data_IF_252221047942
#
_entry.id   IF_252221047942
#
_cell.length_a   1.000
_cell.length_b   1.000
_cell.length_c   1.000
_cell.angle_alpha   90.00
_cell.angle_beta   90.00
_cell.angle_gamma   90.00
#
_symmetry.space_group_name_H-M   'P 1'
#
loop_
_entity.id
_entity.type
_entity.pdbx_description
1 polymer ?
#
# COMPACT_ATOMS: atom_id res chain seq x y z
N UNK A 1 -8.81 12.85 -57.44
CA UNK A 1 -7.20 12.65 -56.82
C UNK A 1 -6.96 13.34 -55.42
N UNK A 2 -6.48 14.43 -55.57
CA UNK A 2 -6.34 15.72 -54.00
C UNK A 2 -7.76 15.23 -52.99
N UNK A 3 -8.92 14.98 -53.29
CA UNK A 3 -9.88 14.32 -52.21
C UNK A 3 -9.60 13.31 -51.10
N UNK A 4 -9.33 12.62 -51.90
CA UNK A 4 -9.28 10.83 -51.41
C UNK A 4 -7.77 11.03 -50.52
N UNK A 5 -6.61 12.17 -50.48
CA UNK A 5 -5.75 12.22 -49.84
C UNK A 5 -5.90 12.91 -48.81
N UNK A 6 -6.42 13.65 -48.55
CA UNK A 6 -6.82 14.40 -47.95
C UNK A 6 -8.12 13.85 -46.50
N UNK A 7 -8.93 12.82 -46.68
CA UNK A 7 -9.38 11.81 -46.26
C UNK A 7 -8.49 10.89 -45.37
N UNK A 8 -7.37 10.55 -46.29
CA UNK A 8 -6.36 9.38 -45.62
C UNK A 8 -5.41 10.07 -44.18
N UNK A 9 -4.93 11.20 -44.94
CA UNK A 9 -4.39 12.28 -43.47
C UNK A 9 -5.17 12.43 -42.14
N UNK A 10 -6.70 12.84 -42.32
CA UNK A 10 -7.52 13.26 -41.64
C UNK A 10 -7.61 11.76 -40.89
N UNK A 11 -7.61 10.65 -41.43
CA UNK A 11 -7.97 9.36 -40.05
C UNK A 11 -6.60 8.76 -40.04
N UNK A 12 -5.57 9.38 -40.08
CA UNK A 12 -4.57 8.65 -39.43
C UNK A 12 -4.16 9.72 -38.39
N UNK A 13 -4.75 11.15 -38.55
CA UNK A 13 -4.33 11.52 -37.15
C UNK A 13 -5.24 11.32 -36.28
N UNK A 14 -6.75 10.53 -36.55
CA UNK A 14 -6.94 10.34 -35.54
C UNK A 14 -7.02 9.05 -34.60
N UNK A 15 -6.37 8.41 -35.22
CA UNK A 15 -5.58 7.12 -34.58
C UNK A 15 -4.37 7.12 -33.64
N UNK A 16 -4.20 7.96 -33.34
CA UNK A 16 -2.51 8.44 -32.68
C UNK A 16 -3.23 9.37 -31.45
N UNK A 17 -4.19 9.46 -31.30
CA UNK A 17 -5.01 10.18 -29.67
C UNK A 17 -5.24 9.00 -28.63
N UNK A 18 -5.63 7.64 -28.82
CA UNK A 18 -6.12 7.29 -27.68
C UNK A 18 -4.85 6.13 -27.12
N UNK A 19 -3.88 5.96 -27.08
CA UNK A 19 -3.22 5.57 -25.69
C UNK A 19 -3.54 6.34 -24.72
N UNK A 20 -5.01 5.74 -23.85
CA UNK A 20 -5.25 5.74 -22.65
C UNK A 20 -4.21 5.10 -21.73
N UNK A 21 -3.30 6.21 -20.87
CA UNK A 21 -2.08 6.16 -20.29
C UNK A 21 -2.84 4.62 -19.40
N UNK A 22 -2.26 3.39 -19.32
CA UNK A 22 -2.71 2.14 -18.59
C UNK A 22 -2.58 2.58 -17.11
N UNK A 23 -3.37 2.93 -16.26
CA UNK A 23 -3.14 3.40 -14.47
C UNK A 23 -3.23 2.01 -13.99
N UNK A 24 -1.96 2.34 -13.09
CA UNK A 24 -1.33 1.98 -11.82
C UNK A 24 -2.19 1.83 -10.18
N UNK A 25 -2.18 1.18 -8.91
CA UNK A 25 -3.18 0.81 -8.19
C UNK A 25 -4.17 0.53 -9.19
N UNK A 26 -5.08 -0.68 -9.40
CA UNK A 26 -5.86 -1.41 -10.19
C UNK A 26 -6.79 0.02 -10.83
N UNK A 27 -6.35 0.10 -12.47
CA UNK A 27 -7.06 1.28 -12.57
C UNK A 27 -6.52 2.82 -11.74
N UNK A 28 -6.16 2.96 -11.51
CA UNK A 28 -5.56 4.25 -10.27
C UNK A 28 -4.78 5.31 -11.12
N UNK A 29 -4.41 5.87 -10.49
CA UNK A 29 -3.51 7.77 -11.29
C UNK A 29 -2.35 7.35 -10.55
N UNK A 30 -0.85 7.63 -11.50
CA UNK A 30 0.31 8.73 -10.68
C UNK A 30 -0.18 9.53 -9.66
N UNK A 31 0.37 9.36 -8.20
CA UNK A 31 0.35 10.08 -7.42
C UNK A 31 0.47 11.40 -7.57
N UNK A 32 1.49 11.70 -8.19
CA UNK A 32 2.12 13.06 -8.59
C UNK A 32 2.75 13.85 -7.42
N UNK A 33 3.47 13.16 -6.20
CA UNK A 33 3.67 13.33 -5.16
C UNK A 33 2.64 14.43 -4.24
N UNK A 34 1.06 14.09 -4.82
CA UNK A 34 0.11 14.92 -3.34
C UNK A 34 0.56 14.00 -1.89
N UNK A 35 1.69 13.05 -1.84
CA UNK A 35 1.28 11.74 -0.65
C UNK A 35 2.42 11.99 -0.65
N UNK A 36 3.52 12.57 -0.33
CA UNK A 36 5.41 12.22 0.15
C UNK A 36 5.46 11.61 0.82
N UNK A 37 4.66 11.44 2.22
CA UNK A 37 4.10 10.56 3.18
C UNK A 37 4.23 9.20 3.30
N UNK A 38 3.65 8.80 2.13
CA UNK A 38 3.14 7.22 1.57
C UNK A 38 4.23 6.93 0.98
N UNK A 39 5.22 6.22 1.77
CA UNK A 39 6.52 4.85 1.56
C UNK A 39 6.44 3.92 1.25
N UNK A 40 6.94 3.15 0.04
CA UNK A 40 7.25 2.14 -0.13
C UNK A 40 8.48 1.18 0.50
N UNK A 41 8.34 -0.19 1.31
CA UNK A 41 8.30 -0.77 2.30
C UNK A 41 8.95 -2.55 1.31
N UNK A 42 10.57 -2.66 1.37
CA UNK A 42 11.25 -3.94 1.01
C UNK A 42 11.21 -4.44 2.93
N UNK A 43 11.24 -5.70 2.93
CA UNK A 43 11.10 -6.75 3.92
C UNK A 43 11.49 -8.22 3.54
N UNK A 44 12.38 -8.41 4.10
CA UNK A 44 12.92 -10.06 3.99
C UNK A 44 12.27 -10.87 5.58
N UNK A 45 11.71 -11.85 4.61
CA UNK A 45 11.26 -12.33 5.31
C UNK A 45 12.22 -14.22 5.71
N UNK A 46 12.66 -14.18 6.52
CA UNK A 46 13.71 -15.86 6.56
C UNK A 46 13.06 -16.84 6.98
N UNK A 47 11.48 -16.80 7.19
CA UNK A 47 11.04 -17.99 7.10
C UNK A 47 10.56 -18.46 6.25
N UNK A 48 9.80 -18.05 4.99
CA UNK A 48 9.93 -18.16 3.72
C UNK A 48 10.65 -17.51 2.73
N UNK A 49 11.97 -17.93 3.06
CA UNK A 49 13.35 -16.79 2.38
C UNK A 49 12.96 -16.28 0.81
N UNK A 50 12.56 -14.66 1.32
CA UNK A 50 12.07 -14.18 -0.41
C UNK A 50 12.45 -12.55 0.51
N UNK A 51 12.27 -11.93 -0.56
CA UNK A 51 11.95 -10.46 -0.67
C UNK A 51 10.67 -10.08 -0.82
N UNK A 52 9.47 -9.12 -0.21
CA UNK A 52 8.65 -8.76 -0.51
C UNK A 52 8.52 -7.25 -0.30
N UNK A 53 7.41 -6.72 -0.94
CA UNK A 53 7.09 -5.35 -0.64
C UNK A 53 5.86 -4.96 -0.44
N UNK A 54 5.63 -3.92 0.77
CA UNK A 54 4.41 -3.32 1.31
C UNK A 54 4.45 -1.83 1.20
N UNK A 55 3.43 -1.14 0.97
CA UNK A 55 3.43 0.44 1.38
C UNK A 55 2.88 0.74 2.66
N UNK A 56 3.46 1.95 3.27
CA UNK A 56 2.77 2.31 4.27
C UNK A 56 2.80 4.18 4.59
N UNK A 57 3.04 4.73 5.90
CA UNK A 57 2.34 5.80 6.25
C UNK A 57 3.61 6.15 6.80
N UNK A 58 4.02 7.77 6.86
CA UNK A 58 4.76 8.23 8.11
C UNK A 58 4.20 8.98 8.65
N UNK A 59 3.82 8.46 10.15
CA UNK A 59 3.38 9.83 10.90
C UNK A 59 3.66 10.55 11.62
N UNK A 60 5.02 10.85 11.82
CA UNK A 60 6.21 11.79 12.72
C UNK A 60 6.99 10.85 12.08
N UNK A 61 8.37 12.10 12.61
CA UNK A 61 9.63 11.51 11.36
C UNK A 61 10.23 10.23 12.08
N UNK A 62 9.93 9.27 12.53
CA UNK A 62 10.61 8.08 12.83
C UNK A 62 9.69 6.86 12.88
N UNK A 63 8.21 7.73 13.18
CA UNK A 63 6.65 6.42 12.76
C UNK A 63 6.14 6.34 11.63
N UNK A 64 6.32 4.83 10.79
CA UNK A 64 6.20 4.38 9.97
C UNK A 64 4.90 3.28 9.76
N UNK A 65 3.64 3.70 9.59
CA UNK A 65 2.55 2.72 10.01
C UNK A 65 2.60 1.46 8.76
N UNK A 66 2.03 0.69 8.81
CA UNK A 66 2.24 -0.55 7.92
C UNK A 66 0.65 -1.56 8.24
N UNK A 67 0.62 -2.60 7.95
CA UNK A 67 0.08 -3.74 7.56
C UNK A 67 0.48 -4.84 8.71
N UNK A 68 -0.17 -5.02 9.80
CA UNK A 68 0.25 -6.65 10.95
C UNK A 68 1.31 -7.89 9.73
N UNK A 69 0.40 -8.08 8.73
CA UNK A 69 1.18 -8.85 7.82
C UNK A 69 2.61 -8.56 7.06
N UNK A 70 2.82 -6.89 7.01
CA UNK A 70 4.14 -6.81 6.60
C UNK A 70 5.25 -6.64 7.59
N UNK A 71 5.01 -7.06 8.98
CA UNK A 71 6.20 -6.59 10.03
C UNK A 71 6.18 -7.86 11.06
N UNK A 72 5.16 -8.80 10.75
CA UNK A 72 5.30 -10.32 11.58
C UNK A 72 6.00 -11.12 11.17
N UNK A 73 6.67 -11.52 11.82
CA UNK A 73 7.60 -13.15 11.58
C UNK A 73 9.13 -12.14 10.95
N UNK A 74 9.07 -10.85 10.95
CA UNK A 74 10.64 -10.26 10.31
C UNK A 74 11.97 -10.74 11.11
N UNK A 75 12.39 -11.10 10.93
CA UNK A 75 13.88 -11.39 10.78
C UNK A 75 14.92 -10.12 11.50
N UNK A 76 15.89 -10.49 11.61
CA UNK A 76 16.80 -9.99 12.15
C UNK A 76 18.51 -10.45 11.83
N UNK A 77 18.57 -9.57 10.30
CA UNK A 77 20.05 -9.70 10.30
C UNK A 77 19.99 -11.48 8.92
N UNK A 78 18.48 -11.55 8.78
CA UNK A 78 18.84 -12.58 7.47
C UNK A 78 18.49 -13.91 8.72
N UNK A 79 18.33 -13.75 10.14
CA UNK A 79 17.96 -15.03 11.03
C UNK A 79 16.49 -15.12 10.90
N UNK A 80 15.87 -16.26 11.31
CA UNK A 80 14.60 -16.41 11.35
C UNK A 80 13.92 -15.50 12.63
N UNK A 81 12.57 -14.81 12.38
CA UNK A 81 11.86 -13.84 13.10
C UNK A 81 11.08 -14.52 14.40
N UNK A 82 10.68 -13.80 15.16
CA UNK A 82 9.67 -14.42 15.87
C UNK A 82 8.38 -13.71 15.83
N UNK A 83 6.98 -13.71 16.10
CA UNK A 83 5.77 -13.14 15.89
C UNK A 83 5.76 -11.72 16.56
N UNK A 84 6.99 -11.24 17.48
CA UNK A 84 7.08 -9.73 17.30
C UNK A 84 8.45 -8.93 16.18
N UNK A 85 7.97 -9.43 15.21
CA UNK A 85 9.10 -8.53 14.34
C UNK A 85 10.55 -8.51 14.28
N UNK A 86 11.13 -7.74 13.32
CA UNK A 86 12.79 -7.22 13.14
C UNK A 86 13.05 -6.40 12.16
N UNK A 87 14.35 -6.23 12.34
CA UNK A 87 15.06 -4.78 11.67
C UNK A 87 15.49 -5.56 10.10
N UNK A 88 14.84 -6.75 9.50
CA UNK A 88 15.42 -6.78 7.88
C UNK A 88 13.82 -6.24 7.05
N UNK A 89 14.06 -4.66 7.39
CA UNK A 89 12.75 -3.89 6.60
C UNK A 89 13.62 -2.49 6.65
N UNK A 90 13.11 -2.13 5.37
CA UNK A 90 13.76 -1.14 4.49
C UNK A 90 12.48 0.24 4.20
N UNK A 91 12.81 1.28 4.42
CA UNK A 91 11.67 2.20 3.95
C UNK A 91 12.21 3.11 2.75
N UNK A 92 11.54 3.53 1.65
CA UNK A 92 11.78 4.64 0.80
C UNK A 92 10.83 5.75 0.61
N UNK A 93 10.94 7.29 0.63
CA UNK A 93 9.65 7.52 0.52
C UNK A 93 9.62 8.21 -1.25
N UNK A 94 10.52 7.97 -1.86
CA UNK A 94 10.87 8.45 -3.29
C UNK A 94 9.63 8.49 -3.70
N UNK A 95 9.12 9.10 -4.81
CA UNK A 95 7.78 8.99 -5.69
C UNK A 95 8.03 7.97 -6.58
N UNK A 96 9.16 7.45 -7.21
CA UNK A 96 9.77 6.75 -8.45
C UNK A 96 10.80 5.66 -7.43
N UNK A 97 10.60 4.36 -7.47
CA UNK A 97 11.58 3.65 -6.92
C UNK A 97 12.73 2.89 -8.14
N UNK A 98 13.99 3.27 -7.73
CA UNK A 98 15.08 3.02 -8.44
C UNK A 98 15.46 1.33 -8.31
N UNK A 99 15.43 0.16 -9.08
CA UNK A 99 15.81 -0.71 -8.44
C UNK A 99 16.81 -1.10 -9.50
N UNK A 100 17.01 -0.81 -10.36
CA UNK A 100 18.02 -0.81 -11.75
C UNK A 100 19.38 -1.18 -11.11
N UNK A 101 19.94 -1.13 -10.05
CA UNK A 101 21.35 -1.91 -9.57
C UNK A 101 20.91 -2.90 -8.46
N UNK A 102 19.69 -3.33 -8.03
CA UNK A 102 19.13 -4.63 -6.91
C UNK A 102 19.84 -5.60 -7.32
N UNK A 103 20.46 -6.50 -6.60
CA UNK A 103 20.95 -7.30 -6.92
C UNK A 103 20.18 -8.51 -7.42
N UNK A 104 20.39 -9.22 -8.48
CA UNK A 104 19.61 -10.12 -9.03
C UNK A 104 19.68 -11.65 -8.53
N UNK A 105 18.93 -12.87 -8.58
CA UNK A 105 18.56 -13.72 -7.97
C UNK A 105 19.53 -14.67 -9.05
N UNK A 106 20.20 -14.37 -10.64
CA UNK A 106 20.02 -14.86 -11.50
C UNK A 106 21.93 -14.96 -11.58
N UNK A 107 22.85 -14.01 -10.39
CA UNK A 107 24.04 -13.45 -10.08
C UNK A 107 23.86 -14.67 -9.06
N UNK A 108 23.58 -15.02 -7.72
CA UNK A 108 23.61 -15.86 -6.79
C UNK A 108 22.85 -17.17 -6.88
N UNK A 109 23.03 -17.98 -7.65
CA UNK A 109 22.17 -19.32 -7.99
C UNK A 109 22.77 -20.48 -7.32
N UNK A 110 21.31 -20.95 -5.99
CA UNK A 110 21.44 -21.58 -5.05
C UNK A 110 22.44 -21.01 -3.88
N UNK A 111 22.28 -19.63 -3.82
CA UNK A 111 23.11 -18.72 -2.59
C UNK A 111 22.18 -17.49 -1.86
N UNK A 112 20.77 -18.33 -1.15
CA UNK A 112 20.12 -17.36 -0.84
C UNK A 112 21.21 -16.81 0.20
N UNK A 113 21.92 -16.70 1.12
CA UNK A 113 22.11 -16.11 2.17
C UNK A 113 23.24 -15.01 1.38
N UNK A 114 23.92 -15.58 0.32
CA UNK A 114 24.73 -14.55 -0.33
C UNK A 114 23.75 -13.24 -1.14
N UNK A 115 22.64 -13.79 -1.76
CA UNK A 115 21.90 -12.73 -2.17
C UNK A 115 21.78 -11.91 -0.93
N UNK A 116 20.55 -12.42 0.04
CA UNK A 116 20.19 -11.41 1.24
C UNK A 116 21.48 -10.53 1.71
N UNK A 117 22.56 -10.87 1.99
CA UNK A 117 23.81 -10.27 1.97
C UNK A 117 24.34 -9.37 0.98
N UNK A 118 24.18 -9.25 0.43
CA UNK A 118 24.11 -8.47 -1.49
C UNK A 118 23.37 -7.47 -1.33
N UNK A 119 21.90 -7.80 -1.34
CA UNK A 119 20.47 -6.96 -1.38
C UNK A 119 20.74 -6.04 -0.02
N UNK A 120 20.55 -6.72 0.86
CA UNK A 120 20.89 -5.80 2.69
C UNK A 120 22.16 -4.71 2.35
N UNK A 121 23.05 -5.14 1.76
CA UNK A 121 24.35 -4.35 1.86
C UNK A 121 24.00 -2.85 0.76
N UNK A 122 23.60 -3.14 -0.25
CA UNK A 122 22.51 -2.35 -1.01
C UNK A 122 21.61 -1.26 -0.79
N UNK A 123 20.85 -1.92 0.22
CA UNK A 123 19.80 -1.01 1.15
C UNK A 123 20.36 -0.09 1.92
N UNK A 124 21.20 -1.03 2.98
CA UNK A 124 22.45 0.19 3.97
C UNK A 124 23.28 1.44 2.97
N UNK A 125 23.42 0.88 1.90
CA UNK A 125 24.23 1.76 0.97
C UNK A 125 23.26 2.84 0.59
N UNK A 126 22.48 2.89 0.39
CA UNK A 126 21.37 3.75 -0.69
C UNK A 126 21.00 4.60 0.29
N UNK A 127 20.95 5.75 0.19
CA UNK A 127 20.80 6.88 1.09
C UNK A 127 19.33 7.15 0.69
N UNK A 128 18.47 6.77 -0.15
CA UNK A 128 16.60 7.19 -0.64
C UNK A 128 16.13 5.82 0.44
N UNK A 129 16.78 5.00 1.29
CA UNK A 129 16.46 3.81 2.14
C UNK A 129 16.75 3.93 3.62
N UNK A 130 15.62 4.03 4.56
CA UNK A 130 15.90 4.32 5.57
C UNK A 130 15.93 2.88 6.18
N UNK A 131 16.52 2.20 7.32
CA UNK A 131 16.05 0.55 8.12
C UNK A 131 15.25 0.74 9.20
N UNK A 132 14.95 0.31 9.71
CA UNK A 132 13.72 0.07 10.89
C UNK A 132 13.31 -1.07 11.43
N UNK A 133 13.18 -0.89 12.47
CA UNK A 133 12.38 -2.22 13.34
C UNK A 133 11.10 -2.80 13.09
N UNK A 134 10.53 -3.32 12.95
CA UNK A 134 8.99 -3.82 12.85
C UNK A 134 8.07 -4.03 13.85
N UNK A 135 7.18 -3.77 14.22
CA UNK A 135 6.60 -4.21 15.20
C UNK A 135 4.74 -4.38 14.56
N UNK A 136 4.90 -5.47 14.68
CA UNK A 136 3.16 -6.33 14.78
C UNK A 136 2.53 -6.25 16.15
N UNK A 137 1.23 -5.55 15.37
CA UNK A 137 0.08 -5.43 16.78
C UNK A 137 0.14 -6.93 17.09
N UNK A 138 0.35 -7.11 18.93
CA UNK A 138 0.63 -8.11 19.64
C UNK A 138 -1.19 -9.34 19.41
N UNK A 139 -2.05 -8.29 18.75
CA UNK A 139 -3.44 -9.22 18.39
C UNK A 139 -3.50 -9.93 17.26
N UNK A 140 -2.35 -9.35 16.28
CA UNK A 140 -1.97 -9.98 14.92
C UNK A 140 -1.55 -11.78 15.05
N UNK A 141 -2.70 -12.82 14.32
CA UNK A 141 -2.48 -13.63 14.73
C UNK A 141 -1.75 -14.50 13.05
N UNK A 142 -1.48 -13.92 12.51
CA UNK A 142 -1.46 -14.24 10.87
C UNK A 142 -2.85 -15.14 10.09
N UNK A 143 -3.58 -13.81 10.51
CA UNK A 143 -4.93 -14.30 10.19
C UNK A 143 -5.76 -15.94 10.83
N UNK A 144 -5.47 -16.20 11.71
CA UNK A 144 -5.95 -17.18 12.27
C UNK A 144 -7.28 -16.90 12.91
N UNK A 145 -7.63 -16.05 13.56
CA UNK A 145 -8.70 -15.50 13.81
C UNK A 145 -10.22 -14.52 12.33
N UNK A 146 -9.78 -14.48 11.46
CA UNK A 146 -10.56 -14.20 10.56
C UNK A 146 -11.79 -14.51 10.78
N UNK A 147 -12.35 -12.78 10.30
CA UNK A 147 -11.80 -11.64 10.13
C UNK A 147 -11.51 -10.68 10.55
N UNK A 148 -11.68 -11.18 12.17
CA UNK A 148 -11.01 -10.12 12.97
C UNK A 148 -9.56 -10.18 13.48
N UNK A 149 -9.07 -9.73 12.63
CA UNK A 149 -7.40 -10.08 12.39
C UNK A 149 -6.63 -8.81 13.28
N UNK A 150 -6.75 -7.86 13.40
CA UNK A 150 -5.74 -6.76 13.74
C UNK A 150 -4.75 -6.71 13.20
N UNK A 151 -5.03 -6.55 11.84
CA UNK A 151 -3.67 -6.38 10.67
C UNK A 151 -3.31 -5.21 10.71
N UNK A 152 -2.67 -4.80 11.80
CA UNK A 152 -1.70 -2.82 11.94
C UNK A 152 -0.60 -3.61 12.55
N UNK A 153 0.66 -2.73 11.71
CA UNK A 153 1.80 -2.99 12.39
C UNK A 153 2.95 -1.48 12.07
N UNK A 154 3.71 -1.24 13.10
CA UNK A 154 4.38 -0.06 12.61
C UNK A 154 5.99 -0.21 12.77
N UNK A 155 6.42 0.22 12.05
CA UNK A 155 8.45 0.28 12.01
C UNK A 155 8.71 1.49 12.35
N UNK A 156 9.27 1.43 13.28
CA UNK A 156 10.49 2.56 14.36
C UNK A 156 11.60 2.58 12.80
N UNK A 157 12.04 3.38 12.56
CA UNK A 157 13.34 3.59 11.47
C UNK A 157 13.91 4.31 12.50
N UNK A 158 15.23 3.80 11.67
CA UNK A 158 16.71 4.00 12.71
C UNK A 158 16.88 5.31 12.34
N UNK A 159 16.73 6.28 11.53
CA UNK A 159 17.09 7.74 11.45
C UNK A 159 15.74 8.41 11.18
N UNK A 160 15.73 9.73 11.44
CA UNK A 160 14.77 10.92 11.93
C UNK A 160 14.80 11.16 9.67
N UNK A 161 13.53 10.62 9.67
CA UNK A 161 12.82 11.04 8.01
C UNK A 161 12.08 12.38 8.21
N UNK A 162 12.64 13.45 7.25
CA UNK A 162 11.93 14.90 7.13
C UNK A 162 10.97 14.68 5.81
N UNK A 163 9.92 14.87 5.85
CA UNK A 163 9.12 14.20 4.82
C UNK A 163 7.68 14.90 5.00
N UNK A 164 7.26 16.35 5.23
CA UNK A 164 6.38 17.34 5.76
C UNK A 164 5.34 17.45 4.32
N UNK A 165 4.57 17.55 4.39
CA UNK A 165 3.34 16.78 5.44
C UNK A 165 3.71 15.25 5.73
N UNK A 166 3.18 14.99 7.20
CA UNK A 166 2.88 13.60 7.66
C UNK A 166 1.67 13.37 7.50
N UNK A 167 1.26 11.95 7.49
CA UNK A 167 -0.11 11.41 7.46
C UNK A 167 -0.30 11.82 8.65
N UNK A 168 -1.77 11.65 9.31
CA UNK A 168 -2.27 12.02 10.39
C UNK A 168 -3.66 10.70 10.60
N UNK A 169 -3.50 10.07 11.98
CA UNK A 169 -4.94 9.05 12.03
C UNK A 169 -5.80 10.25 12.10
N UNK A 170 -6.90 9.29 11.78
CA UNK A 170 -7.98 10.39 11.72
C UNK A 170 -8.93 9.89 13.03
N UNK A 171 -9.61 11.49 13.60
CA UNK A 171 -10.34 10.56 14.86
C UNK A 171 -11.18 9.29 14.66
N UNK A 172 -11.45 8.90 15.99
CA UNK A 172 -12.19 7.61 16.07
C UNK A 172 -13.64 7.95 15.72
N UNK A 173 -13.90 7.08 14.84
CA UNK A 173 -15.70 6.83 14.23
C UNK A 173 -15.38 7.32 12.85
N UNK A 174 -14.47 8.09 12.44
CA UNK A 174 -14.56 9.22 10.77
C UNK A 174 -14.70 8.14 10.07
N UNK A 175 -15.10 6.78 9.42
CA UNK A 175 -15.77 6.01 8.77
C UNK A 175 -17.25 6.03 8.82
N UNK A 176 -18.13 6.10 10.36
CA UNK A 176 -19.26 5.75 10.33
C UNK A 176 -19.73 7.42 9.95
N UNK A 177 -18.85 8.24 10.24
CA UNK A 177 -19.25 10.07 10.03
C UNK A 177 -19.17 9.91 8.64
N UNK A 178 -18.60 9.67 7.68
CA UNK A 178 -18.54 9.54 6.34
C UNK A 178 -19.80 8.66 5.60
N UNK A 179 -20.12 7.53 6.13
CA UNK A 179 -21.12 6.79 5.73
C UNK A 179 -22.51 7.83 6.10
N UNK A 180 -22.28 8.05 7.09
CA UNK A 180 -23.66 8.93 7.65
C UNK A 180 -23.73 10.34 6.93
N UNK A 181 -22.91 10.64 6.61
CA UNK A 181 -22.81 12.13 5.53
C UNK A 181 -23.64 11.97 4.00
N UNK A 182 -23.88 10.32 3.83
CA UNK A 182 -24.27 10.10 2.33
C UNK A 182 -25.25 9.41 2.33
N UNK A 183 -26.43 9.66 3.02
CA UNK A 183 -26.94 8.80 3.41
C UNK A 183 -28.54 8.62 2.38
N UNK A 184 -28.10 9.74 1.53
CA UNK A 184 -29.30 9.77 0.04
C UNK A 184 -28.74 8.77 -1.23
N UNK A 185 -26.84 8.68 -1.26
CA UNK A 185 -26.34 7.99 -2.03
C UNK A 185 -25.25 7.51 -1.46
N UNK A 186 -25.04 6.57 -1.28
CA UNK A 186 -23.83 5.50 -0.65
C UNK A 186 -22.67 5.47 -1.95
N UNK A 187 -23.11 6.06 -2.87
CA UNK A 187 -22.05 6.09 -3.80
C UNK A 187 -20.89 7.04 -3.64
N UNK A 188 -21.22 8.27 -2.70
CA UNK A 188 -20.65 9.22 -2.23
C UNK A 188 -19.63 9.26 -1.04
N UNK A 189 -19.77 7.85 -0.34
CA UNK A 189 -18.77 7.42 0.43
C UNK A 189 -17.64 6.99 0.08
N UNK A 190 -16.73 7.98 -0.63
CA UNK A 190 -15.89 7.45 -1.05
C UNK A 190 -14.56 7.59 0.19
N UNK A 191 -13.20 6.77 -0.27
CA UNK A 191 -12.07 6.85 0.35
C UNK A 191 -10.68 7.23 -0.71
N UNK A 192 -9.58 7.02 -0.50
CA UNK A 192 -8.46 7.40 -1.31
C UNK A 192 -7.49 6.51 -0.69
N UNK A 193 -7.05 5.31 -1.77
CA UNK A 193 -6.42 4.76 -1.49
C UNK A 193 -4.99 4.70 -2.34
N UNK A 194 -3.56 4.98 -1.83
CA UNK A 194 -2.54 5.10 -1.94
C UNK A 194 -1.15 4.42 -1.78
N UNK A 195 -0.44 3.76 -2.87
CA UNK A 195 0.37 2.61 -2.64
C UNK A 195 1.27 2.85 -4.05
N UNK A 196 2.01 1.75 -3.51
CA UNK A 196 3.39 1.19 -4.37
C UNK A 196 2.72 -0.29 -5.23
N UNK A 197 1.58 -1.02 -4.98
CA UNK A 197 1.19 -2.43 -5.48
C UNK A 197 0.99 -2.50 -7.03
N UNK A 198 0.92 -3.66 -7.77
CA UNK A 198 0.35 -3.99 -9.06
C UNK A 198 -0.60 -2.98 -9.53
N UNK A 199 -0.23 -2.36 -10.66
CA UNK A 199 -1.44 -2.13 -11.26
C UNK A 199 -2.30 -2.88 -11.96
N UNK A 200 -2.16 -3.75 -12.40
CA UNK A 200 -2.67 -4.49 -13.35
C UNK A 200 -2.31 -5.93 -13.12
N UNK A 201 -3.01 -7.44 -13.31
CA UNK A 201 -2.73 -8.07 -13.73
C UNK A 201 -3.51 -8.58 -14.88
N UNK A 202 -4.18 -8.23 -15.66
CA UNK A 202 -4.79 -8.79 -16.96
C UNK A 202 -4.71 -7.75 -17.74
N UNK A 203 -4.79 -8.33 -19.16
CA UNK A 203 -4.11 -8.64 -19.44
C UNK A 203 -2.82 -9.23 -19.56
N UNK A 204 -2.12 -9.05 -18.87
CA UNK A 204 -0.77 -8.85 -18.08
C UNK A 204 -0.45 -7.92 -17.01
N UNK A 205 0.17 -9.18 -16.47
CA UNK A 205 0.75 -8.09 -15.11
C UNK A 205 1.93 -6.14 -15.61
N UNK A 206 1.24 -5.50 -15.17
CA UNK A 206 1.85 -3.78 -14.97
C UNK A 206 2.57 -4.14 -13.27
N UNK A 207 3.52 -3.97 -13.52
CA UNK A 207 4.32 -3.10 -12.27
C UNK A 207 4.83 -1.56 -12.74
N UNK A 208 4.45 -0.72 -12.45
CA UNK A 208 5.65 0.32 -12.51
C UNK A 208 6.14 1.00 -10.50
N UNK A 209 7.34 0.83 -10.82
CA UNK A 209 7.72 1.02 -9.46
C UNK A 209 7.60 2.56 -9.25
N UNK A 210 6.53 2.98 -8.88
CA UNK A 210 6.04 4.08 -8.63
C UNK A 210 4.74 4.32 -7.56
N UNK A 211 4.43 5.35 -6.90
CA UNK A 211 3.55 6.08 -5.97
C UNK A 211 2.24 6.05 -6.82
N UNK A 212 1.09 5.48 -6.47
CA UNK A 212 -0.24 5.95 -7.29
C UNK A 212 -1.06 5.72 -6.42
N UNK A 213 -2.47 6.17 -6.96
CA UNK A 213 -3.60 6.42 -5.59
C UNK A 213 -5.01 6.30 -6.68
N UNK A 214 -5.73 5.79 -6.09
CA UNK A 214 -7.10 5.54 -6.45
C UNK A 214 -8.58 6.00 -5.81
N UNK A 215 -9.89 6.32 -5.58
CA UNK A 215 -10.82 6.24 -4.93
C UNK A 215 -11.29 5.43 -5.52
N UNK A 216 -12.09 4.57 -3.79
CA UNK A 216 -12.73 3.82 -3.76
C UNK A 216 -14.26 4.08 -3.11
N UNK A 217 -15.30 3.11 -3.18
CA UNK A 217 -16.61 3.75 -2.56
C UNK A 217 -16.62 2.59 -1.43
N UNK A 218 -16.89 3.02 -0.15
CA UNK A 218 -17.07 2.53 1.01
C UNK A 218 -18.34 1.13 0.30
N UNK A 219 -18.42 -0.32 1.00
CA UNK A 219 -19.28 -0.82 0.86
C UNK A 219 -20.33 -1.11 2.08
N UNK A 220 -19.48 -1.76 2.97
CA UNK A 220 -20.05 -1.90 4.75
C UNK A 220 -18.83 -1.60 5.32
N UNK A 221 -19.17 -2.24 6.52
CA UNK A 221 -17.94 -2.00 7.97
C UNK A 221 -18.58 -3.45 9.18
N UNK A 222 -19.80 -3.86 8.50
CA UNK A 222 -20.34 -4.47 9.95
C UNK A 222 -20.62 -5.64 8.82
N UNK A 223 -20.41 -6.49 8.04
CA UNK A 223 -20.86 -7.67 7.35
C UNK A 223 -19.77 -8.80 7.84
N UNK A 224 -19.68 -10.03 7.70
CA UNK A 224 -19.03 -11.13 8.24
C UNK A 224 -17.85 -11.07 7.75
N UNK A 225 -17.22 -10.21 6.73
CA UNK A 225 -16.11 -9.80 6.48
C UNK A 225 -15.35 -9.22 7.10
N UNK A 226 -16.18 -8.09 7.39
CA UNK A 226 -15.94 -6.64 8.19
C UNK A 226 -15.85 -6.90 9.60
N UNK A 227 -16.48 -7.44 10.40
CA UNK A 227 -16.78 -8.21 11.73
C UNK A 227 -16.36 -6.57 12.72
N UNK A 228 -16.47 -5.14 11.74
CA UNK A 228 -16.63 -3.80 12.53
C UNK A 228 -14.85 -3.81 12.83
N UNK A 229 -13.90 -4.46 12.36
CA UNK A 229 -12.32 -4.17 12.31
C UNK A 229 -11.95 -3.77 10.73
N UNK A 230 -12.63 -4.71 10.11
CA UNK A 230 -12.52 -4.39 8.79
C UNK A 230 -13.43 -3.14 7.70
N UNK A 231 -12.84 -2.19 6.93
CA UNK A 231 -13.66 -1.59 6.03
C UNK A 231 -13.37 -2.13 4.39
N UNK A 232 -14.92 -2.52 4.38
CA UNK A 232 -15.21 -3.11 2.66
C UNK A 232 -15.39 -2.31 1.88
N UNK A 233 -14.19 -2.13 0.71
CA UNK A 233 -14.33 -1.30 -0.53
C UNK A 233 -14.40 -2.41 -1.76
N UNK A 234 -14.95 -1.38 -2.67
CA UNK A 234 -15.13 -1.56 -4.33
C UNK A 234 -13.96 -1.99 -5.20
N UNK A 235 -13.26 -2.94 -5.52
CA UNK A 235 -12.08 -2.40 -6.47
C UNK A 235 -12.58 -3.03 -8.21
N UNK A 236 -13.26 -2.11 -8.47
CA UNK A 236 -13.33 -2.39 -10.26
C UNK A 236 -13.74 -1.15 -10.38
N UNK A 237 -13.09 -0.85 -12.05
CA UNK A 237 -13.40 0.14 -12.97
C UNK A 237 -14.17 0.58 -12.89
N UNK A 238 -15.06 1.31 -12.00
CA UNK A 238 -16.34 1.76 -12.10
C UNK A 238 -16.39 3.30 -12.36
N UNK A 239 -17.44 3.98 -13.52
CA UNK A 239 -17.57 5.09 -13.33
C UNK A 239 -19.06 5.79 -12.15
N UNK A 240 -19.15 4.96 -11.82
CA UNK A 240 -20.26 5.10 -10.55
C UNK A 240 -19.15 4.18 -9.41
N UNK A 241 -18.97 5.10 -8.37
CA UNK A 241 -18.43 5.39 -7.14
C UNK A 241 -17.00 4.93 -6.68
N UNK A 242 -15.90 5.03 -7.73
CA UNK A 242 -14.48 5.32 -7.44
C UNK A 242 -14.18 4.37 -8.37
N UNK A 243 -12.95 4.83 -8.83
CA UNK A 243 -11.90 4.09 -10.04
C UNK A 243 -10.63 3.28 -8.97
N UNK A 244 -10.98 1.75 -9.31
CA UNK A 244 -9.47 0.84 -8.96
C UNK A 244 -10.30 0.82 -7.46
N UNK A 245 -8.72 0.33 -6.67
CA UNK A 245 -8.83 -0.31 -5.71
C UNK A 245 -7.18 -0.84 -5.68
N UNK A 246 -6.71 -1.53 -4.68
CA UNK A 246 -5.33 -2.23 -3.85
C UNK A 246 -5.48 -3.26 -4.80
N UNK A 247 -3.89 -3.65 -4.91
CA UNK A 247 -3.46 -4.98 -5.07
C UNK A 247 -2.08 -5.16 -4.49
N UNK A 248 -1.71 -6.53 -5.04
CA UNK A 248 -0.43 -6.90 -4.42
C UNK A 248 1.02 -5.94 -3.81
N UNK A 249 1.28 -5.60 -3.31
CA UNK A 249 2.47 -4.72 -2.73
C UNK A 249 1.23 -2.98 -2.65
N UNK A 250 0.17 -2.93 -2.55
CA UNK A 250 -0.39 -1.91 -1.25
C UNK A 250 -0.69 -2.03 -0.12
N UNK A 251 -0.44 -3.36 0.26
CA UNK A 251 -0.36 -4.04 1.99
C UNK A 251 0.22 -2.83 2.59
N UNK A 252 -0.68 -2.53 3.72
CA UNK A 252 0.17 -1.13 5.11
C UNK A 252 -0.20 -0.13 4.16
N UNK A 253 -0.78 0.16 3.00
CA UNK A 253 -0.55 1.56 2.75
C UNK A 253 -1.91 2.25 3.42
N UNK A 254 -2.48 3.35 2.91
CA UNK A 254 -2.82 4.58 3.46
C UNK A 254 -4.62 4.47 3.00
N UNK A 255 -5.33 4.10 3.23
CA UNK A 255 -6.15 4.78 3.02
C UNK A 255 -7.25 5.88 3.93
N UNK A 256 -7.24 7.31 3.13
CA UNK A 256 -7.72 8.32 3.44
C UNK A 256 -9.02 8.78 3.20
N UNK A 257 -9.02 9.87 3.71
CA UNK A 257 -10.48 10.48 3.84
C UNK A 257 -9.88 11.67 1.94
N UNK A 258 -10.80 11.42 1.30
CA UNK A 258 -10.10 12.35 0.40
C UNK A 258 -9.82 13.37 0.28
N UNK A 259 -8.51 13.99 -0.21
CA UNK A 259 -8.53 15.41 -0.52
C UNK A 259 -7.67 15.54 0.88
N UNK A 260 -7.32 14.84 1.93
CA UNK A 260 -6.62 15.06 3.26
C UNK A 260 -5.89 14.35 3.74
N UNK A 261 -4.57 14.13 4.62
CA UNK A 261 -3.73 13.43 5.30
C UNK A 261 -4.43 12.44 6.39
N UNK A 262 -5.36 12.52 6.37
CA UNK A 262 -6.60 11.55 7.66
C UNK A 262 -6.29 9.93 7.56
N UNK A 263 -5.41 9.36 7.71
CA UNK A 263 -5.59 7.82 7.76
C UNK A 263 -7.18 7.51 8.24
N UNK A 264 -7.82 6.45 7.80
CA UNK A 264 -8.88 5.99 8.33
C UNK A 264 -8.99 4.35 8.54
N UNK A 265 -8.07 3.76 7.46
CA UNK A 265 -7.46 2.35 7.59
C UNK A 265 -5.89 2.17 6.57
N UNK A 266 -6.02 0.99 7.05
CA UNK A 266 -4.52 0.54 5.91
C UNK A 266 -4.69 -0.80 5.34
N UNK A 267 -4.67 -0.91 4.03
CA UNK A 267 -5.03 -2.37 3.19
C UNK A 267 -4.67 -3.29 3.77
N UNK A 268 -5.36 -4.45 3.42
CA UNK A 268 -5.30 -5.76 4.40
C UNK A 268 -4.90 -6.93 3.72
N UNK A 269 -6.53 -7.33 2.91
CA UNK A 269 -6.85 -8.09 2.33
C UNK A 269 -7.54 -8.03 1.06
N UNK A 270 -7.47 -9.15 0.25
CA UNK A 270 -8.96 -9.04 -0.70
C UNK A 270 -8.71 -10.67 -1.27
N UNK A 271 -10.04 -11.11 -1.77
CA UNK A 271 -10.04 -12.76 -2.12
C UNK A 271 -9.89 -12.95 -3.73
N UNK A 272 -9.27 -11.86 -4.51
CA UNK A 272 -9.46 -12.09 -5.71
C UNK A 272 -7.74 -12.15 -5.92
N UNK A 273 -7.63 -13.16 -6.89
CA UNK A 273 -6.09 -13.07 -7.16
C UNK A 273 -5.32 -12.32 -8.65
N UNK A 274 -6.41 -11.88 -8.82
CA UNK A 274 -6.50 -10.37 -9.80
C UNK A 274 -6.97 -9.02 -9.63
N UNK A 275 -6.95 -8.71 -8.15
CA UNK A 275 -7.18 -7.71 -7.18
C UNK A 275 -8.19 -6.84 -8.62
N UNK A 276 -9.39 -7.77 -8.21
CA UNK A 276 -11.33 -7.32 -8.54
C UNK A 276 -12.20 -7.47 -7.51
N UNK A 277 -12.92 -6.56 -7.20
CA UNK A 277 -14.03 -7.01 -6.50
C UNK A 277 -14.16 -6.70 -5.21
N UNK A 278 -13.37 -7.25 -3.77
CA UNK A 278 -13.62 -6.77 -2.74
C UNK A 278 -12.55 -6.54 -2.37
N UNK A 279 -12.03 -4.94 -1.25
CA UNK A 279 -11.15 -4.95 -0.93
C UNK A 279 -11.45 -5.13 0.24
N UNK A 280 -10.76 -5.17 1.43
CA UNK A 280 -10.91 -5.37 2.97
C UNK A 280 -9.68 -4.41 3.44
N UNK A 281 -9.79 -3.15 4.08
CA UNK A 281 -8.38 -2.27 5.00
C UNK A 281 -8.42 -2.79 6.46
N UNK A 282 -7.98 -2.68 7.18
CA UNK A 282 -7.98 -2.92 8.77
C UNK A 282 -8.29 -1.21 9.50
N UNK A 283 -9.21 -0.99 9.92
CA UNK A 283 -9.23 0.55 10.36
C UNK A 283 -8.23 0.86 11.61
N UNK A 284 -8.04 2.12 11.47
CA UNK A 284 -7.21 2.85 12.60
C UNK A 284 -7.94 4.01 12.96
N UNK A 285 -9.02 3.93 12.99
CA UNK A 285 -9.73 5.01 13.55
C UNK A 285 -11.29 4.27 14.62
N UNK A 286 -10.39 3.22 14.65
CA UNK A 286 -11.03 2.42 16.21
C UNK A 286 -9.53 2.61 17.52
N UNK A 287 -10.51 2.31 18.41
CA UNK A 287 -9.73 2.44 19.36
C UNK A 287 -8.62 1.50 19.86
N UNK A 288 -8.60 0.13 19.21
CA UNK A 288 -7.92 -0.59 19.51
C UNK A 288 -6.54 -0.33 19.13
N UNK A 289 -6.70 -0.12 17.40
CA UNK A 289 -5.96 0.22 16.93
C UNK A 289 -4.94 1.37 16.99
N UNK A 290 -5.60 2.51 17.62
CA UNK A 290 -5.29 3.60 17.61
C UNK A 290 -4.50 3.78 19.00
N UNK A 291 -4.69 3.23 19.72
CA UNK A 291 -3.78 2.78 21.00
C UNK A 291 -2.48 2.02 21.05
N UNK A 292 -2.68 1.48 20.04
CA UNK A 292 -1.07 0.61 19.40
C UNK A 292 -0.03 1.36 18.76
N UNK A 293 -0.96 2.23 17.83
CA UNK A 293 -0.26 2.83 16.90
C UNK A 293 0.44 4.37 17.93
N UNK A 294 -0.11 4.93 18.88
CA UNK A 294 -0.17 6.08 19.51
C UNK A 294 1.15 5.82 20.63
N UNK A 295 1.39 4.14 20.73
CA UNK A 295 2.66 3.98 21.24
C UNK A 295 3.93 4.18 21.18
N UNK A 296 4.20 4.10 19.86
CA UNK A 296 4.82 4.10 19.21
C UNK A 296 5.42 5.37 18.48
N UNK A 297 4.57 6.71 18.56
CA UNK A 297 4.95 8.23 18.38
C UNK A 297 5.28 8.90 19.33
N UNK A 298 6.07 10.14 19.02
CA UNK A 298 6.55 10.85 20.14
C UNK A 298 5.28 11.76 20.16
N UNK A 299 5.83 12.05 21.58
CA UNK A 299 4.54 13.69 22.05
C UNK A 299 5.19 14.63 21.59
#
# INVERSE_FOLDING_TARGET
>A
MKKIQLALAATLVMVLLTAAPVQAITYGEPDANEHPYVGFMLLFDPAEPGWFSCSGTLLDADTFLTAGHCTYGIGHDGVAGDPSGGNDVWVTFTETINLSEWPKRADYPDNEAGLYIARSDWLNSNASFTRGTSHPNPNYDNFAEFPVNHDVGVVELDGLVWNSPFGALAPLGTVEAIIAMTPRNPNDALIETVGFGIQSLQPKPMEVDARYKSTSRIVETKGNQSAGGNLHTLNNPSRIGGRGGSCFGDSGGPVLVPGTNQVVAIVSYGFSAVCHGADYSWRVDIESSRTFILSFMSD
#
